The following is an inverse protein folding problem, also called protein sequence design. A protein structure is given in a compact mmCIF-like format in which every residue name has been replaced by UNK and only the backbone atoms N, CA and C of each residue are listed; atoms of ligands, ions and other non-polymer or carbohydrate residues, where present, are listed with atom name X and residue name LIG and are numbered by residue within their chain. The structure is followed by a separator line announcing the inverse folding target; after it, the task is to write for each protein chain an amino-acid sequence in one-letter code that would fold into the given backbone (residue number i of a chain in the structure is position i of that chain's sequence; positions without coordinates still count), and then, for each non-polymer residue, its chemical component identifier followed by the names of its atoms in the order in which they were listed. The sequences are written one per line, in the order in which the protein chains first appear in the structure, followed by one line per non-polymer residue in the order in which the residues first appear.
data_IF_095944272298
#
_entry.id   IF_095944272298
#
_cell.length_a   1.000
_cell.length_b   1.000
_cell.length_c   1.000
_cell.angle_alpha   90.00
_cell.angle_beta   90.00
_cell.angle_gamma   90.00
#
_symmetry.space_group_name_H-M   'P 1'
#
loop_
_entity.id
_entity.type
_entity.pdbx_description
1 polymer ?
#
# COMPACT_ATOMS: atom_id res chain seq x y z
N UNK A 1 -12.71 -26.94 39.76
CA UNK A 1 -12.16 -25.71 39.89
C UNK A 1 -10.86 -26.26 39.18
N UNK A 2 -11.61 -25.93 37.47
CA UNK A 2 -10.78 -25.77 36.39
C UNK A 2 -9.14 -25.37 36.70
N UNK A 3 -8.20 -26.51 36.87
CA UNK A 3 -6.51 -26.49 36.89
C UNK A 3 -6.08 -26.28 35.39
N UNK A 4 -7.28 -26.60 34.01
CA UNK A 4 -6.34 -26.42 32.78
C UNK A 4 -6.50 -24.99 32.27
N UNK A 5 -7.57 -24.13 32.65
CA UNK A 5 -8.09 -22.27 32.68
C UNK A 5 -6.57 -22.00 33.16
N UNK A 6 -6.17 -21.93 34.47
CA UNK A 6 -5.10 -20.95 35.04
C UNK A 6 -4.16 -21.61 34.71
N UNK A 7 -3.39 -22.71 33.96
CA UNK A 7 -2.71 -22.90 33.13
C UNK A 7 -2.24 -22.26 32.05
N UNK A 8 -3.42 -22.41 31.33
CA UNK A 8 -3.83 -21.76 29.60
C UNK A 8 -3.42 -19.92 29.83
N UNK A 9 -4.06 -19.52 31.20
CA UNK A 9 -3.68 -18.14 31.37
C UNK A 9 -2.78 -17.53 31.29
N UNK A 10 -1.57 -18.33 32.34
CA UNK A 10 -0.37 -18.20 32.74
C UNK A 10 0.54 -18.11 31.70
N UNK A 11 0.79 -19.41 30.56
CA UNK A 11 1.32 -19.34 29.37
C UNK A 11 0.60 -18.25 28.62
N UNK A 12 -0.06 -17.59 28.43
CA UNK A 12 -0.74 -16.63 27.43
C UNK A 12 0.06 -15.22 27.93
N UNK A 13 -0.13 -15.39 29.09
CA UNK A 13 0.53 -13.82 29.62
C UNK A 13 2.21 -14.05 29.43
N UNK A 14 3.20 -15.00 29.98
CA UNK A 14 4.54 -15.30 29.88
C UNK A 14 4.77 -15.20 28.26
N UNK A 15 4.17 -15.74 27.29
CA UNK A 15 3.59 -15.57 26.06
C UNK A 15 4.13 -14.02 25.98
N UNK A 16 2.68 -13.19 25.79
CA UNK A 16 2.62 -11.82 26.04
C UNK A 16 4.31 -10.91 25.77
N UNK A 17 4.25 -11.06 27.19
CA UNK A 17 5.58 -10.73 27.91
C UNK A 17 6.84 -10.56 27.22
N UNK A 18 7.23 -12.19 26.67
CA UNK A 18 8.15 -12.18 25.57
C UNK A 18 8.11 -11.92 24.40
N UNK A 19 6.70 -11.91 23.72
CA UNK A 19 6.80 -10.77 22.60
C UNK A 19 6.94 -9.76 22.84
N UNK A 20 6.16 -9.02 23.77
CA UNK A 20 6.53 -7.59 24.33
C UNK A 20 8.18 -7.45 24.16
N UNK A 21 9.17 -8.39 25.24
CA UNK A 21 10.40 -7.60 25.07
C UNK A 21 11.17 -7.96 23.94
N UNK A 22 10.62 -8.63 22.96
CA UNK A 22 11.64 -8.87 21.72
C UNK A 22 11.15 -7.42 20.83
N UNK A 23 9.89 -7.33 20.58
CA UNK A 23 9.09 -6.15 19.93
C UNK A 23 9.55 -5.23 20.54
N UNK A 24 10.19 -4.75 21.85
CA UNK A 24 10.80 -3.48 22.59
C UNK A 24 12.12 -3.79 22.12
N UNK A 25 12.83 -4.24 22.17
CA UNK A 25 14.34 -4.74 21.96
C UNK A 25 15.09 -3.73 20.00
N UNK A 26 14.22 -3.59 19.64
CA UNK A 26 13.92 -2.56 18.30
C UNK A 26 13.99 -1.56 18.85
N UNK A 27 14.74 -0.38 17.97
CA UNK A 27 14.08 1.10 17.94
C UNK A 27 12.95 1.70 17.03
N UNK A 28 12.33 0.38 16.32
CA UNK A 28 11.23 0.98 15.60
C UNK A 28 10.17 0.75 16.48
N UNK A 29 9.11 1.34 15.93
CA UNK A 29 7.43 1.34 16.32
C UNK A 29 7.17 0.32 15.69
N UNK A 30 6.52 -0.40 16.30
CA UNK A 30 5.63 -1.72 15.72
C UNK A 30 4.34 -2.22 16.30
N UNK A 31 3.13 -2.33 15.28
CA UNK A 31 2.12 -2.48 15.70
C UNK A 31 1.80 -4.26 15.23
N UNK A 32 0.31 -4.64 15.82
CA UNK A 32 -0.14 -6.07 15.15
C UNK A 32 -1.12 -5.76 15.40
N UNK A 33 -1.81 -6.18 13.55
CA UNK A 33 -3.08 -5.92 13.43
C UNK A 33 -3.92 -7.07 12.95
N UNK A 34 -5.16 -7.50 13.34
CA UNK A 34 -5.69 -8.52 13.19
C UNK A 34 -6.03 -8.46 11.47
N UNK A 35 -5.73 -9.45 10.67
CA UNK A 35 -6.14 -9.40 9.49
C UNK A 35 -7.35 -9.48 8.85
N UNK A 36 -8.47 -9.92 9.75
CA UNK A 36 -9.74 -9.92 9.45
C UNK A 36 -10.78 -8.73 10.30
N UNK A 37 -10.59 -8.52 11.55
CA UNK A 37 -11.16 -8.00 12.04
C UNK A 37 -10.04 -5.90 12.08
N UNK A 38 -9.47 -5.79 11.51
CA UNK A 38 -8.51 -4.43 11.61
C UNK A 38 -8.24 -4.39 13.07
N UNK A 39 -8.70 -4.96 13.56
CA UNK A 39 -8.58 -4.67 15.45
C UNK A 39 -6.87 -4.12 15.80
N UNK A 40 -6.60 -3.48 16.07
CA UNK A 40 -5.07 -3.20 16.92
C UNK A 40 -5.16 -4.73 17.62
N UNK A 41 -4.13 -5.38 18.07
CA UNK A 41 -3.48 -6.32 18.98
C UNK A 41 -2.73 -6.35 19.79
N UNK A 42 -1.79 -5.31 19.20
CA UNK A 42 -0.60 -5.15 19.82
C UNK A 42 0.04 -3.74 19.40
N UNK A 43 0.84 -2.99 20.69
CA UNK A 43 1.86 -2.05 19.98
C UNK A 43 2.78 -2.10 21.09
N UNK A 44 4.06 -1.40 20.98
CA UNK A 44 5.16 -1.65 21.43
C UNK A 44 5.22 -0.29 22.12
N UNK A 45 6.31 -0.17 22.73
CA UNK A 45 6.49 1.20 23.56
C UNK A 45 6.33 2.28 22.89
N UNK A 46 7.67 2.15 21.57
CA UNK A 46 7.81 2.95 20.94
C UNK A 46 6.47 3.44 19.76
N UNK A 47 5.81 2.49 19.63
CA UNK A 47 4.63 3.10 18.84
C UNK A 47 3.59 3.77 20.07
N UNK A 48 3.34 3.43 21.06
CA UNK A 48 2.46 4.09 21.80
C UNK A 48 2.96 5.59 22.20
N UNK A 49 4.93 5.73 22.36
CA UNK A 49 5.36 6.82 22.51
C UNK A 49 4.51 7.57 21.18
N UNK A 50 4.84 7.20 20.06
CA UNK A 50 4.72 8.37 18.60
C UNK A 50 3.13 8.36 18.10
N UNK A 51 2.02 7.21 18.97
CA UNK A 51 0.97 7.39 18.45
C UNK A 51 -0.43 7.44 19.37
N UNK A 52 -0.16 7.26 20.47
CA UNK A 52 -0.93 6.84 21.53
C UNK A 52 -1.09 5.60 21.77
N UNK A 53 -1.48 5.12 22.77
CA UNK A 53 -2.04 3.75 22.97
C UNK A 53 -3.46 3.51 22.70
N UNK A 54 -3.50 2.44 21.65
CA UNK A 54 -4.52 2.27 20.53
C UNK A 54 -5.26 0.68 19.91
N UNK A 55 -4.38 0.34 20.87
CA UNK A 55 -4.89 -1.70 21.27
C UNK A 55 -6.45 -1.66 21.50
N UNK A 56 -6.86 -2.50 20.51
CA UNK A 56 -8.42 -2.91 20.87
C UNK A 56 -9.49 -1.56 19.88
N UNK A 57 -8.51 -0.61 18.93
CA UNK A 57 -9.25 -0.30 18.13
C UNK A 57 -8.98 -0.66 16.97
N UNK A 58 -10.00 0.16 16.18
CA UNK A 58 -9.85 -0.35 14.67
C UNK A 58 -8.55 0.51 13.73
N UNK A 59 -7.76 -0.14 13.44
CA UNK A 59 -7.04 0.30 12.64
C UNK A 59 -7.43 1.80 11.82
N UNK A 60 -7.85 1.06 10.76
CA UNK A 60 -8.40 2.52 9.51
C UNK A 60 -9.76 3.83 10.15
N UNK A 61 -9.58 3.23 11.38
CA UNK A 61 -10.58 4.42 12.24
C UNK A 61 -9.74 5.23 13.09
N UNK A 62 -8.79 4.67 13.57
CA UNK A 62 -7.59 5.65 14.74
C UNK A 62 -6.64 5.64 13.53
N UNK A 63 -6.04 4.91 13.06
CA UNK A 63 -5.01 5.51 12.01
C UNK A 63 -4.90 6.36 11.13
N UNK A 64 -5.99 6.35 10.03
CA UNK A 64 -5.94 6.72 8.71
C UNK A 64 -7.58 7.16 8.85
N UNK A 65 -7.97 7.78 9.94
CA UNK A 65 -9.59 8.32 9.82
C UNK A 65 -10.46 8.19 9.03
N UNK A 66 -11.00 7.02 8.85
CA UNK A 66 -11.80 6.61 7.76
C UNK A 66 -12.72 5.34 8.35
N UNK A 67 -14.15 5.66 8.23
CA UNK A 67 -15.09 4.32 8.60
C UNK A 67 -14.39 3.27 7.96
N UNK A 68 -14.02 3.28 6.91
CA UNK A 68 -13.90 1.97 6.15
C UNK A 68 -12.69 1.35 5.74
N UNK A 69 -12.14 0.44 5.39
CA UNK A 69 -10.74 0.36 5.51
C UNK A 69 -10.12 1.17 4.04
N UNK A 70 -8.97 1.01 4.36
CA UNK A 70 -8.07 2.19 3.21
C UNK A 70 -8.39 1.31 1.84
N UNK A 71 -8.11 1.93 1.10
CA UNK A 71 -8.24 1.64 -0.87
C UNK A 71 -7.19 0.63 -0.96
N UNK A 72 -6.05 1.55 -0.30
CA UNK A 72 -5.17 0.57 -0.53
C UNK A 72 -4.67 -0.23 0.49
N UNK A 73 -5.15 -0.95 1.16
CA UNK A 73 -4.89 -1.52 2.41
C UNK A 73 -3.83 -2.88 2.27
N UNK A 74 -3.04 -2.20 3.09
CA UNK A 74 -1.66 -3.20 2.91
C UNK A 74 -2.07 -4.87 3.49
N UNK A 75 -3.18 -5.18 4.35
CA UNK A 75 -3.47 -6.42 4.76
C UNK A 75 -4.33 -7.13 3.64
N UNK A 76 -4.41 -6.20 2.70
CA UNK A 76 -4.80 -7.17 1.21
C UNK A 76 -3.75 -7.81 -0.04
N UNK A 77 -2.75 -6.94 0.14
CA UNK A 77 -1.78 -7.04 -0.84
C UNK A 77 -0.94 -7.60 0.21
N UNK A 78 -0.19 -8.17 1.61
CA UNK A 78 0.41 -9.02 2.00
C UNK A 78 0.46 -10.42 1.49
N UNK A 79 1.39 -11.20 0.70
CA UNK A 79 2.12 -12.33 0.41
C UNK A 79 2.79 -12.79 1.64
N UNK A 80 2.55 -14.61 1.96
CA UNK A 80 2.88 -14.91 2.59
C UNK A 80 4.85 -15.39 3.00
N UNK A 81 5.46 -14.85 1.69
CA UNK A 81 6.73 -15.02 1.84
C UNK A 81 7.60 -14.19 1.39
N UNK A 82 6.83 -12.65 1.31
CA UNK A 82 7.88 -11.17 1.67
C UNK A 82 7.43 -10.52 1.68
N UNK A 83 8.06 -9.55 2.86
CA UNK A 83 7.26 -8.53 3.39
C UNK A 83 7.25 -7.26 2.18
N UNK A 84 5.77 -6.81 2.82
CA UNK A 84 5.63 -5.16 1.90
C UNK A 84 5.49 -4.37 2.36
N UNK A 85 6.71 -3.51 1.90
CA UNK A 85 7.53 -2.53 2.06
C UNK A 85 6.26 -0.49 1.54
N UNK A 86 5.68 -0.23 2.22
CA UNK A 86 4.93 0.99 1.97
C UNK A 86 5.42 2.33 2.39
N UNK A 87 5.61 3.22 1.58
CA UNK A 87 5.62 4.60 1.71
C UNK A 87 4.16 5.12 1.69
N UNK A 88 4.05 6.31 2.85
CA UNK A 88 2.35 6.75 3.11
C UNK A 88 2.20 8.05 3.68
N UNK A 89 2.10 9.06 3.43
CA UNK A 89 2.03 9.94 4.36
C UNK A 89 0.83 9.61 5.53
N UNK A 90 1.32 9.90 6.55
CA UNK A 90 0.27 9.86 7.58
C UNK A 90 -0.18 10.81 8.57
N UNK A 91 -1.48 11.52 8.60
CA UNK A 91 -1.75 12.71 9.17
C UNK A 91 -1.29 12.34 11.09
N UNK A 92 -1.12 11.14 11.49
CA UNK A 92 -1.17 11.04 12.82
C UNK A 92 0.43 11.49 13.17
N UNK A 93 1.42 11.21 12.09
CA UNK A 93 2.53 11.35 12.78
C UNK A 93 3.11 12.58 11.85
N UNK A 94 2.21 13.57 10.99
CA UNK A 94 2.80 14.18 10.45
C UNK A 94 3.87 14.14 9.06
N UNK A 95 4.02 13.02 8.52
CA UNK A 95 5.11 13.08 8.03
C UNK A 95 5.12 12.01 6.84
N UNK A 96 6.08 11.55 5.82
CA UNK A 96 5.87 10.44 4.97
C UNK A 96 6.54 9.14 6.34
N UNK A 97 5.58 8.18 6.61
CA UNK A 97 6.18 6.92 6.84
C UNK A 97 6.26 6.04 6.26
N UNK A 98 7.70 5.28 6.69
CA UNK A 98 7.75 3.79 5.50
C UNK A 98 7.68 2.99 6.45
N UNK A 99 6.75 2.13 6.03
CA UNK A 99 6.06 0.76 6.93
C UNK A 99 6.47 -0.65 6.00
N UNK A 100 6.99 -1.64 6.96
CA UNK A 100 7.34 -2.88 6.45
C UNK A 100 5.95 -3.66 7.19
N UNK A 101 5.47 -4.18 6.27
CA UNK A 101 4.38 -5.47 6.64
C UNK A 101 5.02 -6.80 6.63
N UNK A 102 4.60 -7.47 7.66
CA UNK A 102 4.92 -9.34 7.58
C UNK A 102 3.38 -9.78 7.81
N UNK A 103 3.14 -10.86 7.19
CA UNK A 103 2.18 -11.89 7.83
C UNK A 103 2.71 -12.79 8.92
N UNK A 104 2.22 -12.38 9.67
CA UNK A 104 2.21 -13.93 10.78
C UNK A 104 0.88 -14.49 11.82
N UNK A 105 1.32 -16.06 12.35
CA UNK A 105 0.35 -16.28 13.12
C UNK A 105 0.46 -15.65 14.36
N UNK A 106 -0.96 -15.23 15.15
CA UNK A 106 -0.85 -14.60 16.71
C UNK A 106 -0.61 -15.54 17.29
N UNK A 107 -0.05 -15.32 18.40
CA UNK A 107 0.09 -16.33 19.80
C UNK A 107 -1.27 -16.76 20.13
N UNK A 108 -2.30 -16.59 19.62
CA UNK A 108 -4.00 -16.71 20.09
C UNK A 108 -4.31 -17.24 18.47
N UNK A 109 -3.92 -17.50 17.73
CA UNK A 109 -3.97 -17.94 16.52
C UNK A 109 -4.78 -17.66 15.35
N UNK A 110 -4.99 -15.89 15.28
CA UNK A 110 -5.32 -15.18 14.92
C UNK A 110 -4.56 -15.01 13.33
N UNK A 111 -4.94 -14.97 12.27
CA UNK A 111 -4.01 -13.92 11.41
C UNK A 111 -3.88 -12.91 11.62
N UNK A 112 -2.75 -12.69 11.75
CA UNK A 112 -1.81 -11.00 11.63
C UNK A 112 -1.02 -10.32 10.76
N UNK A 113 -1.03 -9.39 11.10
CA UNK A 113 -0.09 -8.26 10.58
C UNK A 113 1.10 -7.39 11.38
N UNK A 114 2.18 -8.19 11.07
CA UNK A 114 2.75 -7.32 12.11
C UNK A 114 3.89 -5.82 11.05
N UNK A 115 3.05 -4.85 11.03
CA UNK A 115 3.70 -3.42 10.74
C UNK A 115 5.06 -2.49 11.51
N UNK A 116 5.79 -2.58 11.42
CA UNK A 116 7.00 -1.82 11.85
C UNK A 116 7.14 -0.43 11.35
N UNK A 117 7.46 0.49 11.73
CA UNK A 117 7.67 2.20 11.40
C UNK A 117 9.37 1.76 10.62
N UNK A 118 10.27 1.89 9.47
CA UNK A 118 11.04 1.67 9.41
C UNK A 118 11.88 2.97 9.38
N UNK A 119 10.86 4.24 8.30
CA UNK A 119 11.32 5.47 8.20
C UNK A 119 10.35 6.70 8.49
N UNK A 120 10.41 7.63 9.21
CA UNK A 120 9.66 8.45 9.10
C UNK A 120 10.27 9.90 8.72
N UNK A 121 9.91 10.65 7.51
CA UNK A 121 10.71 11.55 6.96
C UNK A 121 10.22 13.15 7.18
N UNK A 122 10.68 14.08 7.47
CA UNK A 122 10.14 15.66 7.63
C UNK A 122 10.17 16.08 5.91
N UNK A 123 9.87 15.63 4.85
CA UNK A 123 9.95 15.99 3.47
C UNK A 123 8.88 16.55 2.90
N UNK A 124 8.68 17.90 3.34
CA UNK A 124 7.75 18.83 2.75
C UNK A 124 7.54 18.29 1.60
N UNK A 125 8.59 18.00 0.56
CA UNK A 125 8.47 17.81 -1.23
C UNK A 125 7.96 16.61 -1.12
N UNK A 126 8.11 15.46 -0.38
CA UNK A 126 7.42 14.29 -0.79
C UNK A 126 5.68 14.51 -0.48
N UNK A 127 5.53 15.26 0.70
CA UNK A 127 4.51 15.47 1.24
C UNK A 127 3.49 16.49 0.06
N UNK A 128 4.07 17.31 -0.49
CA UNK A 128 3.68 17.99 -1.85
C UNK A 128 3.05 17.23 -2.77
N UNK A 129 3.61 16.45 -2.82
CA UNK A 129 3.94 15.18 -4.15
C UNK A 129 2.71 14.22 -4.15
N UNK A 130 2.77 14.09 -2.95
CA UNK A 130 1.79 12.76 -2.61
C UNK A 130 0.56 13.40 -2.11
N UNK A 131 0.13 14.82 -2.00
CA UNK A 131 -0.64 15.37 -1.77
C UNK A 131 -1.51 16.08 -3.27
N UNK A 132 -0.04 16.08 -4.32
CA UNK A 132 -0.72 16.28 -5.63
C UNK A 132 -1.17 15.28 -6.52
N UNK A 133 -0.79 13.93 -6.13
CA UNK A 133 -1.20 12.89 -6.72
C UNK A 133 -2.05 12.11 -5.95
N UNK A 134 -2.61 12.75 -4.96
CA UNK A 134 -4.33 12.25 -4.22
C UNK A 134 -5.57 13.19 -4.92
N UNK A 135 -4.64 14.46 -4.96
CA UNK A 135 -5.96 15.73 -5.42
C UNK A 135 -5.66 15.35 -6.99
N UNK A 136 -4.42 14.79 -7.77
CA UNK A 136 -4.95 14.82 -9.17
C UNK A 136 -6.11 13.26 -9.16
N UNK A 137 -5.63 12.43 -8.17
CA UNK A 137 -6.88 10.62 -8.22
C UNK A 137 -7.86 11.54 -7.60
N UNK A 138 -8.66 12.13 -6.99
CA UNK A 138 -10.02 12.88 -5.96
C UNK A 138 -10.63 13.73 -7.56
N UNK A 139 -9.56 14.53 -7.84
CA UNK A 139 -9.95 15.04 -9.33
C UNK A 139 -10.63 14.86 -10.68
N UNK A 140 -9.96 13.65 -10.48
CA UNK A 140 -10.34 12.09 -11.34
C UNK A 140 -11.23 10.76 -11.35
N UNK A 141 -12.56 10.79 -10.71
CA UNK A 141 -13.41 10.63 -10.42
C UNK A 141 -14.21 9.99 -11.81
N UNK A 142 -13.16 9.92 -12.75
CA UNK A 142 -13.96 9.18 -14.17
C UNK A 142 -13.67 7.87 -14.06
N UNK A 143 -14.19 6.85 -14.71
CA UNK A 143 -13.80 5.46 -14.37
C UNK A 143 -12.98 4.92 -15.43
N UNK A 144 -12.38 5.93 -16.24
CA UNK A 144 -11.68 5.78 -17.55
C UNK A 144 -10.16 5.46 -17.29
N UNK A 145 -9.80 4.09 -16.67
CA UNK A 145 -8.29 4.02 -17.05
C UNK A 145 -8.18 3.40 -18.38
N UNK A 146 -8.70 3.53 -19.42
CA UNK A 146 -7.98 3.38 -20.42
C UNK A 146 -8.26 4.89 -21.71
N UNK A 147 -7.48 4.97 -22.38
CA UNK A 147 -7.30 5.90 -23.40
C UNK A 147 -9.13 5.69 -24.09
N UNK A 148 -9.50 6.97 -24.61
CA UNK A 148 -11.10 6.72 -25.15
C UNK A 148 -10.69 6.39 -26.54
N UNK A 149 -9.68 7.37 -27.24
CA UNK A 149 -9.58 6.31 -28.48
C UNK A 149 -8.91 5.06 -29.03
N UNK A 150 -8.32 4.46 -28.23
CA UNK A 150 -7.47 3.45 -29.02
C UNK A 150 -7.46 2.33 -27.95
N UNK A 151 -8.71 2.34 -26.57
CA UNK A 151 -8.84 1.49 -25.73
C UNK A 151 -7.82 0.65 -24.81
N UNK A 152 -6.25 1.44 -25.01
CA UNK A 152 -5.49 0.59 -24.10
C UNK A 152 -5.41 1.73 -22.49
N UNK A 153 -4.42 1.05 -22.06
CA UNK A 153 -4.44 1.80 -20.46
C UNK A 153 -3.80 2.97 -20.72
N UNK A 154 -4.30 3.92 -20.35
CA UNK A 154 -4.09 5.63 -20.09
C UNK A 154 -3.23 5.36 -19.26
N UNK A 155 -2.26 6.72 -19.25
CA UNK A 155 -1.03 7.28 -18.36
C UNK A 155 -1.17 6.84 -17.19
N UNK A 156 -2.52 7.08 -16.32
CA UNK A 156 -2.54 6.76 -14.88
C UNK A 156 -2.90 5.25 -14.70
N UNK A 157 -3.61 4.32 -15.44
CA UNK A 157 -3.27 2.98 -15.38
C UNK A 157 -2.00 2.65 -15.86
N UNK A 158 -1.28 3.40 -16.58
CA UNK A 158 -0.02 2.68 -16.89
C UNK A 158 1.16 3.16 -15.44
N UNK A 159 1.18 4.05 -14.79
CA UNK A 159 1.56 4.20 -13.80
C UNK A 159 1.15 3.34 -12.47
N UNK A 160 0.03 3.08 -12.28
CA UNK A 160 -0.14 2.50 -11.30
C UNK A 160 -0.17 0.85 -11.44
N UNK A 161 0.06 0.44 -12.38
CA UNK A 161 0.43 -1.21 -12.97
C UNK A 161 2.37 -0.74 -12.56
N UNK A 162 2.54 -0.03 -13.18
CA UNK A 162 4.43 -0.14 -13.16
C UNK A 162 4.64 0.21 -11.73
N UNK A 163 3.99 1.14 -10.57
CA UNK A 163 4.25 1.12 -9.21
C UNK A 163 4.35 -0.66 -8.92
N UNK A 164 3.14 -1.08 -9.00
CA UNK A 164 3.03 -2.35 -8.67
C UNK A 164 3.57 -3.51 -9.03
N UNK A 165 4.31 -3.38 -10.41
CA UNK A 165 5.53 -4.22 -11.29
C UNK A 165 6.57 -4.09 -10.74
N UNK A 166 7.44 -2.77 -9.98
CA UNK A 166 8.60 -2.47 -9.59
C UNK A 166 8.98 -2.84 -8.19
N UNK A 167 7.75 -3.01 -7.63
CA UNK A 167 7.68 -3.70 -6.38
C UNK A 167 7.58 -5.20 -6.47
N UNK A 168 7.58 -5.64 -7.51
CA UNK A 168 7.69 -7.34 -7.78
C UNK A 168 9.14 -7.86 -7.85
N UNK A 169 9.75 -7.87 -6.61
CA UNK A 169 11.64 -8.37 -6.76
C UNK A 169 11.40 -9.91 -7.31
N UNK A 170 10.42 -10.57 -8.07
CA UNK A 170 10.28 -11.98 -8.59
C UNK A 170 10.21 -12.13 -10.08
N UNK A 171 10.08 -10.71 -10.15
CA UNK A 171 9.90 -11.04 -11.82
C UNK A 171 10.50 -9.81 -12.61
N UNK A 172 11.26 -9.99 -13.76
CA UNK A 172 11.99 -9.21 -14.12
C UNK A 172 10.45 -8.22 -15.38
N UNK A 173 11.14 -7.01 -15.08
CA UNK A 173 10.35 -6.25 -16.10
C UNK A 173 11.15 -5.49 -16.55
N UNK A 174 10.49 -5.19 -18.11
CA UNK A 174 11.63 -4.15 -19.07
C UNK A 174 10.04 -3.24 -19.71
N UNK A 175 10.73 -1.70 -19.76
CA UNK A 175 9.78 -0.49 -20.20
C UNK A 175 10.13 -0.35 -21.34
N UNK A 176 9.06 0.05 -22.48
CA UNK A 176 9.56 -0.06 -23.68
C UNK A 176 9.43 1.40 -24.44
N UNK A 177 9.35 2.22 -24.81
CA UNK A 177 9.18 3.69 -25.29
C UNK A 177 9.05 3.58 -26.75
N UNK A 178 7.86 3.88 -27.15
CA UNK A 178 7.34 3.62 -28.78
C UNK A 178 7.24 5.05 -28.92
N UNK A 179 7.64 5.25 -30.34
CA UNK A 179 6.86 6.88 -30.78
C UNK A 179 6.91 6.18 -32.22
N UNK A 180 5.98 7.11 -32.96
CA UNK A 180 5.45 7.20 -34.28
C UNK A 180 6.17 8.20 -35.19
N UNK A 181 7.00 7.86 -35.80
CA UNK A 181 8.25 8.63 -36.61
C UNK A 181 7.02 9.77 -37.41
N UNK A 182 7.34 10.82 -37.54
CA UNK A 182 6.70 12.16 -38.05
C UNK A 182 4.72 11.88 -38.23
N UNK A 183 4.43 11.52 -37.18
CA UNK A 183 3.12 11.35 -36.64
C UNK A 183 2.19 12.74 -37.15
N UNK A 184 3.09 13.91 -37.08
CA UNK A 184 2.33 15.10 -36.93
C UNK A 184 2.04 15.66 -38.89
N UNK A 185 3.22 15.28 -39.20
CA UNK A 185 2.88 14.69 -41.07
C UNK A 185 1.46 13.80 -41.28
N UNK A 186 1.27 12.72 -40.84
CA UNK A 186 -0.01 12.34 -41.01
C UNK A 186 -1.11 13.02 -41.17
N UNK A 187 -1.12 13.78 -39.67
CA UNK A 187 -2.17 14.45 -39.61
C UNK A 187 -2.15 15.83 -40.30
N UNK A 188 -0.98 16.65 -40.58
CA UNK A 188 -1.07 17.64 -41.50
C UNK A 188 -1.37 17.42 -43.09
N UNK A 189 -1.13 15.55 -43.75
CA UNK A 189 -1.59 15.69 -45.07
C UNK A 189 -2.78 14.93 -45.38
N UNK A 190 -2.97 14.07 -44.28
CA UNK A 190 -4.54 13.26 -44.36
C UNK A 190 -5.26 13.56 -43.58
N UNK A 191 -5.23 14.35 -42.92
CA UNK A 191 -6.26 15.26 -41.76
C UNK A 191 -6.39 13.88 -40.13
N UNK A 192 -7.01 14.48 -39.11
CA UNK A 192 -6.93 13.89 -37.64
C UNK A 192 -7.18 13.07 -37.80
N UNK A 193 -8.22 12.45 -38.52
CA UNK A 193 -9.14 11.22 -38.27
C UNK A 193 -7.99 10.16 -38.56
N UNK A 194 -7.72 10.46 -40.04
CA UNK A 194 -6.35 9.16 -40.73
C UNK A 194 -5.44 8.81 -39.03
N UNK A 195 -4.86 9.71 -38.64
CA UNK A 195 -3.94 9.96 -37.80
C UNK A 195 -4.44 8.95 -35.87
N UNK A 196 -5.90 9.50 -36.16
CA UNK A 196 -6.68 8.45 -35.52
C UNK A 196 -6.86 6.76 -35.41
N UNK A 197 -7.09 6.72 -36.59
CA UNK A 197 -6.55 5.35 -37.08
C UNK A 197 -5.71 4.94 -36.95
N UNK A 198 -4.73 5.56 -37.59
CA UNK A 198 -2.96 5.17 -37.21
C UNK A 198 -3.28 4.95 -35.48
N UNK A 199 -3.21 5.41 -34.93
CA UNK A 199 -3.57 5.01 -33.50
C UNK A 199 -3.57 3.94 -32.80
N UNK A 200 -5.06 3.87 -33.19
CA UNK A 200 -6.02 2.38 -32.86
C UNK A 200 -5.38 1.67 -33.71
N UNK A 201 -4.75 1.37 -34.72
CA UNK A 201 -3.89 0.74 -35.30
C UNK A 201 -2.96 0.38 -34.42
N UNK A 202 -1.98 0.85 -34.31
CA UNK A 202 -0.31 0.73 -33.53
C UNK A 202 -0.81 0.00 -31.73
N UNK A 203 -2.18 0.67 -31.19
CA UNK A 203 -3.03 0.06 -29.72
C UNK A 203 -3.33 -1.28 -30.53
N UNK A 204 -4.07 -1.82 -31.17
CA UNK A 204 -4.25 -3.33 -31.70
C UNK A 204 -2.93 -4.20 -31.91
N UNK A 205 -2.40 -3.58 -32.57
CA UNK A 205 -0.64 -4.40 -32.44
C UNK A 205 -0.17 -4.42 -30.87
N UNK A 206 -0.09 -3.57 -30.32
CA UNK A 206 0.24 -3.85 -29.31
C UNK A 206 -0.49 -4.64 -28.05
N UNK A 207 -1.54 -4.93 -28.51
CA UNK A 207 -2.40 -5.87 -27.53
C UNK A 207 -2.34 -7.37 -27.90
N UNK A 208 -2.12 -7.68 -28.85
CA UNK A 208 -1.41 -9.25 -29.80
C UNK A 208 -0.56 -9.52 -28.95
#
# INVERSE_FOLDING_TARGET
MNFGMITDELNMQETKQVIHSILNAGCEASIVIDRSSFEILYQNDKAIELMGNRVGMICHEVLCTKETPCMDCPMQHIKTQAPLVRERYEELLDGVATWRYHDIAWFDGRDAVLATLVALGDNEQVVMQNMMEQAVKLMDHTPDEVDKLTGISNRIRFYDQTQVAIQDLYNNYAIVLLDIERFKNINDIHGIAEGDQVLRFVARVLQE
#
